data_IF_508567455295
#
_entry.id   IF_508567455295
#
_cell.length_a   1.000
_cell.length_b   1.000
_cell.length_c   1.000
_cell.angle_alpha   90.00
_cell.angle_beta   90.00
_cell.angle_gamma   90.00
#
_symmetry.space_group_name_H-M   'P 1'
#
loop_
_entity.id
_entity.type
_entity.pdbx_description
1 polymer ?
#
# COMPACT_ATOMS: atom_id res chain seq x y z
N UNK A 1 4.66 17.18 15.09
CA UNK A 1 5.31 16.05 15.92
C UNK A 1 5.98 17.32 17.47
N UNK A 2 4.64 17.81 18.02
CA UNK A 2 4.76 18.43 19.34
C UNK A 2 3.68 18.59 19.82
N UNK A 3 2.88 17.45 19.50
CA UNK A 3 1.60 17.47 20.51
C UNK A 3 1.66 16.31 21.42
N UNK A 4 1.16 16.27 22.52
CA UNK A 4 1.14 15.32 23.88
C UNK A 4 0.82 13.65 23.37
N UNK A 5 1.28 12.99 24.09
CA UNK A 5 0.90 11.56 23.90
C UNK A 5 1.91 10.59 22.80
N UNK A 6 2.79 11.06 22.54
CA UNK A 6 4.10 10.39 22.22
C UNK A 6 4.23 9.06 22.15
N UNK A 7 4.85 8.17 21.84
CA UNK A 7 5.34 7.00 21.84
C UNK A 7 7.01 7.04 22.22
N UNK A 8 7.74 8.08 22.28
CA UNK A 8 8.92 8.05 22.30
C UNK A 8 9.69 8.95 24.13
N UNK A 9 8.72 7.80 24.84
CA UNK A 9 9.02 7.73 26.24
C UNK A 9 8.28 6.44 27.36
N UNK A 10 8.52 6.69 28.22
CA UNK A 10 8.71 5.35 29.07
C UNK A 10 7.06 4.83 29.20
N UNK A 11 6.34 5.48 29.54
CA UNK A 11 5.15 5.39 28.81
C UNK A 11 4.32 6.32 28.56
N UNK A 12 3.02 6.10 27.54
CA UNK A 12 2.34 6.20 26.72
C UNK A 12 0.69 6.38 27.08
N UNK A 13 -0.16 6.99 26.82
CA UNK A 13 -1.56 7.02 26.56
C UNK A 13 -1.78 6.91 24.74
N UNK A 14 -2.85 6.14 24.10
CA UNK A 14 -3.15 6.14 22.89
C UNK A 14 -4.64 5.69 23.55
N UNK A 15 -5.45 6.52 22.02
CA UNK A 15 -6.98 5.98 22.43
C UNK A 15 -7.02 4.57 21.84
N UNK A 16 -8.34 4.06 22.51
CA UNK A 16 -8.05 2.56 21.90
C UNK A 16 -8.80 2.62 20.93
N UNK A 17 -9.00 3.12 19.88
CA UNK A 17 -9.53 2.84 18.54
C UNK A 17 -8.08 2.65 17.75
N UNK A 18 -6.52 3.37 18.48
CA UNK A 18 -5.35 3.46 17.65
C UNK A 18 -4.82 2.19 18.18
N UNK A 19 -5.12 0.77 19.28
CA UNK A 19 -4.86 0.13 19.71
C UNK A 19 -5.11 -1.47 19.42
N UNK A 20 -4.13 -2.66 19.85
CA UNK A 20 -4.91 -3.79 19.43
C UNK A 20 -3.72 -4.58 20.06
N UNK A 21 -4.18 -5.52 20.77
CA UNK A 21 -3.70 -6.97 21.51
C UNK A 21 -2.33 -7.40 20.41
N UNK A 22 -0.92 -7.66 21.19
CA UNK A 22 -0.28 -7.89 20.55
C UNK A 22 -0.50 -9.91 20.55
N UNK A 23 -0.30 -10.82 19.62
CA UNK A 23 -0.81 -11.52 19.68
C UNK A 23 0.28 -12.52 20.87
N UNK A 24 0.43 -13.99 21.25
CA UNK A 24 1.59 -14.51 22.11
C UNK A 24 2.70 -14.70 21.07
N UNK A 25 2.64 -14.64 19.94
CA UNK A 25 3.50 -15.79 18.85
C UNK A 25 4.02 -14.21 18.15
N UNK A 26 3.80 -13.08 18.47
CA UNK A 26 4.54 -11.92 17.83
C UNK A 26 5.54 -11.25 19.23
N UNK A 27 6.80 -10.99 19.02
CA UNK A 27 7.32 -9.64 19.88
C UNK A 27 7.27 -8.32 19.95
N UNK A 28 7.41 -7.56 20.99
CA UNK A 28 7.22 -6.43 21.36
C UNK A 28 7.85 -5.25 20.05
N UNK A 29 8.62 -6.01 19.54
CA UNK A 29 9.96 -5.00 18.63
C UNK A 29 9.24 -5.49 17.64
N UNK A 30 8.78 -6.73 16.86
CA UNK A 30 8.10 -7.46 16.13
C UNK A 30 6.67 -5.70 16.23
N UNK A 31 5.77 -6.25 16.68
CA UNK A 31 4.66 -5.48 17.22
C UNK A 31 4.94 -4.06 16.58
N UNK A 32 5.77 -3.05 17.47
CA UNK A 32 6.19 -1.71 17.66
C UNK A 32 6.48 -1.42 15.68
N UNK A 33 6.22 -2.55 14.82
CA UNK A 33 7.01 -1.93 13.54
C UNK A 33 5.27 -2.18 12.84
N UNK A 34 4.53 -2.20 13.07
CA UNK A 34 3.30 -2.37 12.51
C UNK A 34 2.37 -1.34 12.55
N UNK A 35 2.26 -0.52 13.74
CA UNK A 35 0.79 0.04 14.08
C UNK A 35 0.75 1.24 12.78
N UNK A 36 2.14 2.34 12.36
CA UNK A 36 1.85 3.42 11.44
C UNK A 36 1.79 2.72 10.54
N UNK A 37 3.43 2.37 9.77
CA UNK A 37 2.89 1.61 8.36
C UNK A 37 2.19 0.75 7.97
N UNK A 38 1.58 -0.17 8.37
CA UNK A 38 0.01 -1.31 8.46
C UNK A 38 -1.32 -0.22 8.30
N UNK A 39 -1.36 1.13 9.41
CA UNK A 39 -2.63 1.51 8.98
C UNK A 39 -2.47 2.45 8.27
N UNK A 40 -1.10 3.04 7.65
CA UNK A 40 -1.09 4.35 6.47
C UNK A 40 -1.46 3.58 5.16
N UNK A 41 -1.04 2.40 5.44
CA UNK A 41 -1.31 1.32 3.89
C UNK A 41 -2.83 0.80 3.91
N UNK A 42 -3.42 0.90 5.08
CA UNK A 42 -4.61 0.60 4.91
C UNK A 42 -5.79 2.04 4.62
N UNK A 43 -5.36 2.68 5.11
CA UNK A 43 -5.93 3.95 4.92
C UNK A 43 -5.46 4.05 3.14
N UNK A 44 -4.70 3.88 2.08
CA UNK A 44 -4.26 4.00 1.21
C UNK A 44 -5.24 2.94 0.20
N UNK A 45 -5.21 1.78 0.75
CA UNK A 45 -5.72 1.01 -0.24
C UNK A 45 -7.31 1.12 0.11
N UNK A 46 -8.05 0.71 1.33
CA UNK A 46 -9.32 0.87 1.41
C UNK A 46 -10.00 2.02 1.92
N UNK A 47 -9.40 3.14 2.34
CA UNK A 47 -9.80 4.53 2.64
C UNK A 47 -10.27 4.96 0.93
N UNK A 48 -9.21 5.37 0.64
CA UNK A 48 -8.29 6.42 -0.05
C UNK A 48 -8.52 5.47 -1.98
N UNK A 49 -8.27 4.57 -2.06
CA UNK A 49 -8.36 3.93 -3.49
C UNK A 49 -9.57 2.84 -3.51
N UNK A 50 -10.47 2.88 -2.55
CA UNK A 50 -11.59 1.94 -2.83
C UNK A 50 -11.18 0.49 -2.21
N UNK A 51 -10.56 -0.09 -2.16
CA UNK A 51 -10.35 -1.67 -2.43
C UNK A 51 -11.41 -1.80 -1.56
N UNK A 52 -11.57 -3.15 -2.23
CA UNK A 52 -12.39 -4.00 -1.19
C UNK A 52 -11.67 -4.58 -0.08
N UNK A 53 -12.21 -4.78 1.39
CA UNK A 53 -11.52 -5.04 2.28
C UNK A 53 -11.24 -6.83 2.04
N UNK A 54 -10.64 -7.37 2.83
CA UNK A 54 -10.78 -8.85 2.32
C UNK A 54 -11.48 -9.99 3.03
N UNK A 55 -12.47 -8.71 4.52
CA UNK A 55 -13.52 -9.86 4.48
C UNK A 55 -14.73 -9.89 3.55
N UNK A 56 -14.54 -8.17 2.64
CA UNK A 56 -16.04 -7.79 1.70
C UNK A 56 -16.27 -9.13 0.82
N UNK A 57 -17.35 -9.56 0.31
CA UNK A 57 -17.64 -10.43 -0.22
C UNK A 57 -17.25 -10.08 -2.01
N UNK A 58 -16.93 -8.83 -2.22
CA UNK A 58 -16.33 -8.02 -3.19
C UNK A 58 -15.13 -8.66 -3.08
N UNK A 59 -14.05 -9.02 -2.68
CA UNK A 59 -13.14 -9.13 -2.39
C UNK A 59 -12.63 -11.16 -2.64
N UNK A 60 -13.91 -11.62 -2.40
CA UNK A 60 -14.06 -13.30 -2.70
C UNK A 60 -14.28 -13.50 -4.07
N UNK A 61 -14.46 -12.67 -5.04
CA UNK A 61 -15.11 -12.49 -6.62
C UNK A 61 -13.33 -12.88 -7.40
N UNK A 62 -13.49 -13.29 -8.42
CA UNK A 62 -12.04 -13.24 -9.68
C UNK A 62 -12.09 -12.57 -10.26
N UNK A 63 -12.81 -11.55 -9.77
CA UNK A 63 -12.61 -9.92 -10.52
C UNK A 63 -11.40 -9.48 -10.41
N UNK A 64 -10.34 -9.21 -11.72
CA UNK A 64 -9.30 -8.78 -11.32
C UNK A 64 -9.44 -7.59 -11.42
N UNK A 65 -7.86 -6.77 -10.11
CA UNK A 65 -8.24 -5.80 -10.02
C UNK A 65 -6.66 -5.00 -9.60
N UNK A 66 -6.40 -4.90 -11.00
CA UNK A 66 -4.77 -4.04 -11.03
C UNK A 66 -4.34 -3.46 -10.22
N UNK A 67 -3.68 -2.96 -9.43
CA UNK A 67 -2.72 -2.20 -8.74
C UNK A 67 -1.35 -2.09 -8.67
N UNK A 68 -0.79 -0.43 -8.89
CA UNK A 68 0.43 -0.44 -9.05
C UNK A 68 0.99 0.28 -7.19
N UNK A 69 1.93 -0.30 -7.10
CA UNK A 69 3.09 0.24 -6.07
C UNK A 69 3.89 0.87 -5.93
N UNK A 70 4.17 1.81 -5.84
CA UNK A 70 5.49 2.06 -6.24
C UNK A 70 6.22 2.66 -4.60
N UNK A 71 7.15 1.84 -4.64
CA UNK A 71 8.24 2.07 -3.49
C UNK A 71 7.80 0.78 -2.91
N UNK A 72 8.22 -0.55 -3.43
CA UNK A 72 7.61 -1.55 -2.69
C UNK A 72 8.70 -2.48 -1.10
N UNK A 73 9.63 -1.31 -1.44
CA UNK A 73 10.72 -1.43 -0.10
C UNK A 73 10.32 -0.57 0.75
N UNK A 74 9.47 0.57 0.58
CA UNK A 74 9.01 1.12 2.54
C UNK A 74 8.71 0.31 3.03
N UNK A 75 8.16 0.63 4.18
CA UNK A 75 7.11 0.15 4.99
C UNK A 75 6.03 0.34 5.08
N UNK A 76 5.50 1.06 4.43
CA UNK A 76 4.10 1.29 3.96
C UNK A 76 3.87 0.44 2.50
N UNK A 77 4.32 0.46 1.36
CA UNK A 77 4.96 -0.09 0.03
C UNK A 77 4.69 -1.75 0.25
N UNK A 78 5.30 -2.31 1.51
CA UNK A 78 5.45 -3.42 2.02
C UNK A 78 4.31 -4.00 2.71
N UNK A 79 3.51 -2.81 3.31
CA UNK A 79 2.63 -3.77 4.23
C UNK A 79 1.29 -3.71 2.64
N UNK A 80 1.40 -2.40 2.10
CA UNK A 80 0.22 -2.69 0.48
C UNK A 80 0.38 -3.76 0.17
N UNK A 81 1.39 -4.47 -0.37
CA UNK A 81 1.45 -5.54 -1.56
C UNK A 81 1.07 -6.30 -0.34
N UNK A 82 1.21 -6.70 0.79
CA UNK A 82 0.67 -7.56 1.40
C UNK A 82 -1.26 -7.73 1.82
N UNK A 83 -1.34 -6.73 2.32
CA UNK A 83 -3.05 -6.11 2.29
C UNK A 83 -3.51 -5.75 1.16
N UNK A 84 -3.21 -5.57 0.24
CA UNK A 84 -3.66 -6.06 -1.67
C UNK A 84 -3.98 -7.60 -1.95
N UNK A 85 -2.70 -8.42 -1.47
CA UNK A 85 -2.80 -9.67 -1.89
C UNK A 85 -3.92 -10.29 -1.14
N UNK A 86 -3.78 -10.35 0.95
CA UNK A 86 -4.74 -10.89 1.09
C UNK A 86 -6.44 -10.22 0.88
N UNK A 87 -6.63 -9.12 0.13
CA UNK A 87 -8.08 -8.57 -0.28
C UNK A 87 -7.98 -9.00 -1.60
N UNK A 88 -7.51 -9.84 -2.20
CA UNK A 88 -7.41 -10.72 -3.71
C UNK A 88 -6.91 -9.89 -4.58
N UNK A 89 -6.28 -8.62 -4.56
CA UNK A 89 -6.23 -7.86 -5.23
C UNK A 89 -5.08 -8.47 -6.67
N UNK A 90 -5.30 -8.20 -7.83
CA UNK A 90 -4.16 -8.78 -8.85
C UNK A 90 -5.18 -8.11 -10.20
N UNK A 91 -3.56 -7.68 -10.71
CA UNK A 91 -2.34 -7.93 -10.92
C UNK A 91 -1.71 -7.36 -9.91
N UNK A 92 -0.54 -6.87 -8.88
CA UNK A 92 -0.12 -6.29 -8.13
C UNK A 92 1.38 -6.09 -9.02
N UNK A 93 1.32 -5.00 -9.40
CA UNK A 93 2.71 -4.53 -10.21
C UNK A 93 3.81 -3.44 -8.78
N UNK A 94 4.43 -3.73 -8.32
CA UNK A 94 5.27 -3.19 -7.25
C UNK A 94 6.57 -2.88 -8.12
N UNK A 95 6.66 -1.52 -7.72
CA UNK A 95 8.13 -0.81 -8.04
C UNK A 95 9.07 -1.29 -7.28
N UNK A 96 10.14 -1.01 -7.47
CA UNK A 96 11.35 -1.06 -6.33
C UNK A 96 12.74 -1.44 -6.96
N UNK A 97 14.02 -1.57 -6.00
CA UNK A 97 15.09 -1.71 -6.68
C UNK A 97 15.43 -2.86 -6.72
N UNK A 98 16.79 -3.45 -7.00
CA UNK A 98 16.98 -4.33 -7.43
C UNK A 98 16.97 -5.24 -5.66
N UNK A 99 17.30 -4.21 -4.42
CA UNK A 99 16.75 -4.79 -3.22
C UNK A 99 16.09 -4.86 -2.60
N UNK A 100 15.12 -4.62 -3.70
CA UNK A 100 13.36 -5.02 -2.61
C UNK A 100 13.59 -6.85 -3.50
N UNK A 101 14.06 -7.56 -3.69
CA UNK A 101 14.20 -8.79 -3.76
C UNK A 101 12.88 -9.57 -2.74
N UNK A 102 13.72 -8.95 -1.56
CA UNK A 102 13.03 -9.85 -0.31
C UNK A 102 11.00 -9.66 -0.61
N UNK A 103 10.43 -8.36 -1.36
CA UNK A 103 9.29 -8.45 -1.43
C UNK A 103 8.37 -9.88 -2.87
N UNK A 104 9.45 -10.57 -3.35
CA UNK A 104 9.27 -11.51 -4.10
C UNK A 104 8.50 -12.24 -3.51
N UNK A 105 8.36 -13.13 -2.37
CA UNK A 105 7.61 -14.11 -1.64
C UNK A 105 6.12 -13.56 -1.68
N UNK A 106 5.74 -12.15 -1.85
CA UNK A 106 4.49 -11.77 -1.75
C UNK A 106 3.92 -11.94 -3.01
N UNK A 107 4.72 -11.79 -3.84
CA UNK A 107 4.48 -11.40 -5.31
C UNK A 107 3.72 -13.16 -5.63
N UNK A 108 2.74 -12.95 -6.06
CA UNK A 108 2.30 -14.38 -7.09
C UNK A 108 2.36 -14.06 -8.25
N UNK A 109 3.07 -14.73 -8.76
CA UNK A 109 3.40 -14.08 -10.35
C UNK A 109 2.27 -15.61 -11.03
N UNK A 110 1.72 -16.33 -10.82
CA UNK A 110 0.35 -17.21 -11.09
C UNK A 110 -0.81 -16.32 -11.50
N UNK A 111 -1.07 -15.39 -10.49
CA UNK A 111 -1.73 -14.18 -10.39
C UNK A 111 -1.54 -13.10 -11.12
N UNK A 112 -0.21 -12.78 -11.88
CA UNK A 112 0.37 -11.95 -12.71
C UNK A 112 1.04 -10.43 -12.02
N UNK A 113 1.34 -10.76 -10.66
CA UNK A 113 2.01 -10.09 -10.22
C UNK A 113 3.25 -9.91 -10.06
N UNK A 114 3.64 -8.58 -10.57
CA UNK A 114 5.49 -8.79 -10.64
C UNK A 114 5.95 -7.68 -9.78
N UNK A 115 7.66 -7.46 -10.02
CA UNK A 115 8.36 -6.78 -9.56
C UNK A 115 9.16 -6.14 -10.72
N UNK A 116 8.74 -4.88 -10.69
CA UNK A 116 9.92 -3.86 -11.94
C UNK A 116 10.96 -3.20 -11.15
N UNK A 117 12.10 -3.13 -11.57
CA UNK A 117 12.91 -2.36 -10.94
C UNK A 117 13.44 -1.02 -11.68
N UNK A 118 12.99 -0.25 -10.76
CA UNK A 118 13.33 1.04 -11.14
C UNK A 118 14.48 1.58 -11.97
N UNK A 119 15.43 0.78 -11.49
CA UNK A 119 17.17 0.85 -11.24
C UNK A 119 17.53 0.76 -12.83
N UNK A 120 16.61 -0.85 -13.55
CA UNK A 120 16.86 -1.46 -14.74
C UNK A 120 16.67 -0.33 -15.88
N UNK A 121 16.33 1.19 -15.71
CA UNK A 121 15.65 1.74 -16.78
C UNK A 121 16.72 3.44 -16.77
N UNK A 122 16.69 3.70 -17.66
CA UNK A 122 17.56 5.04 -17.35
C UNK A 122 16.81 6.31 -18.10
N UNK A 123 15.16 6.24 -18.46
CA UNK A 123 14.53 6.87 -18.86
C UNK A 123 12.77 7.27 -17.73
N UNK A 124 12.11 7.99 -17.53
CA UNK A 124 11.29 7.94 -16.94
C UNK A 124 10.09 6.86 -17.90
N UNK A 125 10.22 7.29 -19.36
CA UNK A 125 9.40 6.88 -20.19
C UNK A 125 9.54 5.14 -20.65
N UNK A 126 10.60 4.65 -20.26
CA UNK A 126 11.13 3.55 -20.37
C UNK A 126 10.98 2.71 -19.16
N UNK A 127 10.78 3.32 -18.18
CA UNK A 127 9.66 2.79 -16.69
C UNK A 127 8.42 3.03 -16.96
N UNK A 128 7.95 3.83 -17.35
CA UNK A 128 6.33 3.58 -17.60
C UNK A 128 5.68 3.27 -18.52
N UNK A 129 6.65 2.59 -19.45
CA UNK A 129 6.37 1.57 -20.71
C UNK A 129 6.18 0.27 -19.77
N UNK A 130 7.75 -0.04 -19.08
CA UNK A 130 7.38 -1.23 -18.29
C UNK A 130 6.89 -1.70 -17.28
N UNK A 131 6.34 -0.33 -16.63
CA UNK A 131 4.75 -0.90 -15.87
C UNK A 131 3.60 -1.10 -16.48
N UNK A 132 3.51 -0.17 -17.75
CA UNK A 132 2.62 -0.72 -18.12
C UNK A 132 2.46 -2.02 -18.94
N UNK A 133 3.57 -2.63 -19.53
CA UNK A 133 3.36 -3.74 -20.16
C UNK A 133 3.82 -4.97 -19.19
N UNK A 134 3.62 -4.46 -17.87
CA UNK A 134 3.72 -5.17 -16.96
C UNK A 134 2.47 -5.69 -16.46
N UNK A 135 1.59 -4.94 -16.29
CA UNK A 135 0.05 -4.67 -16.25
C UNK A 135 -0.48 -5.80 -17.46
N UNK A 136 -0.20 -5.62 -19.23
CA UNK A 136 -0.87 -6.24 -19.75
C UNK A 136 -0.25 -7.47 -19.99
N UNK A 137 1.01 -8.31 -19.44
CA UNK A 137 1.30 -9.52 -19.00
C UNK A 137 0.08 -9.88 -17.88
N UNK A 138 0.53 -8.94 -16.84
CA UNK A 138 -0.54 -10.12 -15.81
C UNK A 138 -2.12 -10.24 -16.05
N UNK A 139 -2.28 -9.94 -17.36
CA UNK A 139 -3.89 -9.72 -17.84
C UNK A 139 -4.60 -8.65 -17.09
N UNK A 140 -4.39 -7.08 -16.71
CA UNK A 140 -5.09 -6.71 -16.20
C UNK A 140 -6.36 -6.36 -17.13
N UNK A 141 -7.40 -5.89 -17.03
CA UNK A 141 -8.76 -5.65 -17.98
C UNK A 141 -8.31 -4.44 -18.75
N UNK A 142 -8.63 -4.66 -19.43
CA UNK A 142 -8.08 -3.42 -20.71
C UNK A 142 -6.53 -3.32 -21.25
N UNK A 143 -5.70 -4.37 -20.66
CA UNK A 143 -4.46 -3.98 -20.21
C UNK A 143 -4.10 -2.61 -19.63
N UNK A 144 -4.73 -2.18 -18.50
CA UNK A 144 -4.24 -1.14 -18.06
C UNK A 144 -4.69 -0.87 -15.94
N UNK A 145 -4.15 -0.38 -15.40
CA UNK A 145 -4.53 -0.25 -14.18
C UNK A 145 -4.81 0.90 -14.05
N UNK A 146 -6.10 1.22 -12.86
CA UNK A 146 -6.91 2.15 -12.39
C UNK A 146 -6.64 2.50 -11.07
N UNK A 147 -5.76 1.82 -10.04
CA UNK A 147 -5.26 2.22 -9.13
C UNK A 147 -4.20 2.41 -8.93
N UNK A 148 -3.53 3.52 -7.86
CA UNK A 148 -1.84 3.23 -7.71
C UNK A 148 -2.12 3.32 -6.52
N UNK A 149 -0.78 3.45 -5.65
CA UNK A 149 -0.19 3.67 -4.17
C UNK A 149 1.20 4.53 -4.48
N UNK A 150 1.38 5.30 -4.53
CA UNK A 150 2.96 5.96 -4.48
C UNK A 150 3.48 6.00 -2.56
N UNK A 151 4.12 5.25 -1.94
CA UNK A 151 4.13 5.32 -0.81
C UNK A 151 6.18 5.73 -0.77
N UNK A 152 6.37 6.64 -1.95
CA UNK A 152 7.64 7.33 -1.89
C UNK A 152 7.60 8.95 -1.75
N UNK A 153 6.23 9.22 -2.65
CA UNK A 153 5.53 10.53 -2.93
C UNK A 153 6.47 11.51 -2.96
N UNK A 154 7.63 11.35 -3.87
CA UNK A 154 8.34 12.53 -4.45
C UNK A 154 7.70 13.00 -5.88
N UNK A 155 7.85 14.54 -6.09
CA UNK A 155 7.23 14.79 -7.26
C UNK A 155 7.34 13.82 -8.43
N UNK A 156 8.25 13.15 -8.85
CA UNK A 156 8.90 12.42 -9.79
C UNK A 156 8.16 11.20 -9.86
N UNK A 157 8.10 10.76 -8.04
CA UNK A 157 7.57 9.58 -8.56
C UNK A 157 5.96 9.76 -8.65
N UNK A 158 5.38 10.41 -7.89
CA UNK A 158 4.10 10.62 -8.15
C UNK A 158 3.78 10.97 -9.67
N UNK A 159 4.68 11.54 -10.67
CA UNK A 159 4.50 12.00 -12.08
C UNK A 159 4.59 10.19 -12.74
N UNK A 160 5.71 10.15 -12.84
CA UNK A 160 5.98 8.56 -13.10
C UNK A 160 4.58 7.74 -13.28
N UNK A 161 4.08 7.43 -11.62
CA UNK A 161 2.68 6.76 -11.50
C UNK A 161 1.63 7.07 -12.09
N UNK A 162 1.23 8.62 -12.62
CA UNK A 162 0.08 9.08 -13.11
C UNK A 162 0.46 8.80 -14.42
N UNK A 163 1.83 8.51 -14.88
CA UNK A 163 1.96 8.68 -16.05
C UNK A 163 1.67 7.04 -17.27
N UNK A 164 1.93 5.94 -15.80
CA UNK A 164 1.93 4.57 -15.54
C UNK A 164 0.86 4.19 -15.91
N UNK A 165 -0.32 5.30 -14.94
CA UNK A 165 -1.58 4.97 -14.88
C UNK A 165 -2.70 5.72 -16.14
N UNK A 166 -2.22 6.77 -16.75
CA UNK A 166 -3.09 7.69 -17.64
C UNK A 166 -3.86 6.76 -18.37
N UNK A 167 -4.84 7.11 -18.90
CA UNK A 167 -5.90 7.33 -20.37
C UNK A 167 -7.42 7.33 -19.93
N UNK A 168 -8.17 7.22 -20.40
CA UNK A 168 -9.68 7.91 -20.32
C UNK A 168 -10.55 7.46 -18.85
N UNK A 169 -11.30 8.14 -18.54
CA UNK A 169 -11.96 8.17 -17.71
C UNK A 169 -13.10 6.24 -18.00
N UNK A 170 -13.51 5.64 -16.69
CA UNK A 170 -14.58 4.48 -17.32
C UNK A 170 -16.10 5.09 -17.39
N UNK A 171 -16.90 3.93 -18.19
CA UNK A 171 -18.02 4.92 -18.30
C UNK A 171 -19.41 5.64 -17.69
N UNK A 172 -18.50 5.62 -15.78
CA UNK A 172 -19.09 6.74 -14.98
C UNK A 172 -18.63 8.05 -14.88
N UNK A 173 -17.64 7.87 -15.98
CA UNK A 173 -16.31 9.17 -15.74
C UNK A 173 -15.76 8.95 -14.41
N UNK A 174 -15.20 7.98 -13.71
CA UNK A 174 -14.21 8.27 -12.96
C UNK A 174 -12.68 8.31 -13.51
N UNK A 175 -11.90 8.65 -13.36
CA UNK A 175 -10.57 8.99 -13.65
C UNK A 175 -9.34 7.59 -12.86
N UNK A 176 -8.93 7.32 -13.85
CA UNK A 176 -7.65 6.75 -12.47
C UNK A 176 -7.43 7.41 -11.31
N UNK A 177 -6.94 6.89 -10.57
CA UNK A 177 -6.59 7.58 -9.28
C UNK A 177 -5.31 7.07 -8.45
N UNK A 178 -4.56 8.04 -7.90
CA UNK A 178 -3.14 7.54 -7.32
C UNK A 178 -3.56 8.01 -5.77
N UNK A 179 -2.94 7.57 -4.43
CA UNK A 179 -2.99 7.96 -3.56
C UNK A 179 -0.86 7.85 -2.89
N UNK A 180 -1.16 9.27 -2.14
CA UNK A 180 0.43 9.47 -2.09
C UNK A 180 0.15 10.13 -0.27
N UNK A 181 1.10 9.89 0.38
CA UNK A 181 1.30 9.85 1.80
C UNK A 181 2.02 11.14 2.41
N UNK A 182 2.53 11.92 1.48
CA UNK A 182 3.09 13.85 1.79
C UNK A 182 2.26 14.47 1.20
N UNK A 183 1.04 14.47 0.97
CA UNK A 183 -0.01 15.71 0.95
C UNK A 183 0.15 16.31 -0.23
N UNK A 184 0.21 15.75 -1.35
CA UNK A 184 0.36 15.98 -2.59
C UNK A 184 -1.18 16.42 -3.11
N UNK A 185 -1.71 16.95 -3.61
CA UNK A 185 -2.58 16.81 -4.81
C UNK A 185 -2.60 17.16 -6.00
N UNK A 186 -1.64 18.00 -6.45
CA UNK A 186 -0.75 18.10 -7.65
C UNK A 186 -0.11 18.16 -7.86
N UNK A 187 0.60 17.84 -9.02
CA UNK A 187 2.10 17.68 -9.46
C UNK A 187 3.04 18.35 -10.86
N UNK A 188 3.34 19.40 -10.92
CA UNK A 188 3.45 19.85 -11.79
C UNK A 188 3.94 18.30 -13.12
N UNK A 189 3.75 18.57 -13.99
CA UNK A 189 4.19 17.30 -15.36
C UNK A 189 3.22 16.16 -14.88
N UNK A 190 2.54 15.71 -13.92
CA UNK A 190 1.45 14.78 -13.78
C UNK A 190 0.66 14.81 -15.01
N UNK A 191 0.01 13.56 -15.08
CA UNK A 191 -0.98 13.31 -15.96
C UNK A 191 -2.74 13.81 -15.52
N UNK A 192 -3.23 14.66 -16.52
CA UNK A 192 -4.43 15.23 -16.25
C UNK A 192 -5.46 14.48 -16.27
N UNK A 193 -5.18 13.15 -16.97
CA UNK A 193 -6.28 12.05 -16.38
C UNK A 193 -6.59 10.97 -15.49
N UNK A 194 -5.34 11.35 -14.57
CA UNK A 194 -5.10 10.82 -13.12
C UNK A 194 -5.31 12.11 -11.91
N UNK A 195 -6.76 11.26 -11.29
CA UNK A 195 -6.88 11.97 -10.06
C UNK A 195 -5.52 11.68 -8.97
N UNK A 196 -5.06 13.13 -8.08
CA UNK A 196 -4.01 12.79 -7.33
C UNK A 196 -4.94 13.11 -5.97
N UNK A 197 -4.80 11.95 -5.02
CA UNK A 197 -5.36 11.64 -3.45
C UNK A 197 -4.38 11.70 -2.18
N UNK A 198 -4.40 12.78 -1.65
CA UNK A 198 -3.84 12.39 -0.36
C UNK A 198 -4.14 10.68 0.67
N UNK A 199 -3.75 10.16 0.86
CA UNK A 199 -3.29 8.87 2.67
C UNK A 199 -3.06 9.93 3.47
N UNK A 200 -3.48 10.05 4.45
CA UNK A 200 -3.96 10.16 5.63
C UNK A 200 -4.11 9.26 6.92
N UNK A 201 -3.14 8.87 7.98
CA UNK A 201 -3.47 7.80 8.73
C UNK A 201 -3.50 8.22 10.00
N UNK A 202 -3.49 10.20 9.65
CA UNK A 202 -4.08 11.08 11.14
C UNK A 202 -5.93 11.14 11.00
N UNK A 203 -6.22 10.77 9.70
CA UNK A 203 -7.79 10.65 10.37
C UNK A 203 -8.68 10.02 10.61
N UNK A 204 -7.82 8.75 11.60
CA UNK A 204 -8.63 8.14 12.40
C UNK A 204 -8.51 8.71 13.85
N UNK A 205 -7.96 10.01 13.97
CA UNK A 205 -7.85 11.00 15.29
C UNK A 205 -8.86 12.19 14.49
N UNK A 206 -9.53 12.37 13.37
CA UNK A 206 -10.72 13.38 13.40
C UNK A 206 -11.97 13.24 14.17
N UNK A 207 -12.97 13.99 14.47
CA UNK A 207 -13.88 13.83 15.28
C UNK A 207 -14.84 13.29 14.48
N UNK A 208 -14.76 12.92 13.44
CA UNK A 208 -16.05 11.84 12.06
C UNK A 208 -15.97 10.39 12.73
N UNK A 209 -16.71 10.02 13.82
CA UNK A 209 -16.75 8.21 14.17
C UNK A 209 -16.42 7.27 12.82
N UNK A 210 -16.34 7.65 11.75
CA UNK A 210 -16.55 6.51 11.40
C UNK A 210 -14.99 6.36 10.77
N UNK A 211 -14.08 7.40 10.83
CA UNK A 211 -12.73 7.45 10.93
C UNK A 211 -11.86 6.96 12.09
N UNK A 212 -12.57 6.66 13.55
CA UNK A 212 -12.23 5.68 14.25
C UNK A 212 -12.24 4.16 14.02
N UNK A 213 -13.26 3.75 13.34
CA UNK A 213 -14.01 2.60 13.23
C UNK A 213 -12.95 1.63 11.91
N UNK A 214 -12.49 2.51 11.17
CA UNK A 214 -11.24 2.00 10.85
C UNK A 214 -10.18 1.53 11.53
N UNK A 215 -9.95 2.23 12.17
CA UNK A 215 -8.85 1.59 13.41
C UNK A 215 -9.45 0.35 14.52
N UNK A 216 -10.36 0.65 14.96
CA UNK A 216 -10.78 -0.40 15.49
C UNK A 216 -11.38 -1.83 14.88
N UNK A 217 -11.85 -1.38 13.48
CA UNK A 217 -11.74 -2.93 12.62
C UNK A 217 -10.60 -3.52 11.92
N UNK A 218 -9.73 -2.53 11.54
CA UNK A 218 -8.35 -3.04 11.60
C UNK A 218 -7.32 -3.34 12.28
N UNK A 219 -7.54 -2.91 13.52
CA UNK A 219 -6.46 -3.34 14.72
C UNK A 219 -7.58 -4.51 15.24
N UNK A 220 -8.48 -5.04 15.13
CA UNK A 220 -8.93 -6.51 15.14
C UNK A 220 -8.80 -7.56 14.32
N UNK A 221 -8.49 -6.82 13.03
CA UNK A 221 -7.45 -7.67 12.28
C UNK A 221 -6.61 -8.16 12.43
N UNK A 222 -5.42 -6.79 13.25
CA UNK A 222 -3.88 -7.38 12.76
C UNK A 222 -3.71 -7.98 14.31
N UNK A 223 -5.11 -8.09 15.24
CA UNK A 223 -4.80 -8.80 16.45
C UNK A 223 -5.02 -10.23 16.20
N UNK A 224 -5.61 -10.61 14.88
CA UNK A 224 -5.73 -12.15 14.96
C UNK A 224 -4.74 -11.91 13.48
N UNK A 225 -3.87 -11.75 13.39
CA UNK A 225 -2.75 -11.96 12.47
C UNK A 225 -1.97 -13.41 13.27
N UNK A 226 -1.90 -13.62 14.27
CA UNK A 226 -1.01 -15.01 14.70
C UNK A 226 -1.54 -16.47 14.13
N UNK A 227 -3.19 -16.22 13.07
CA UNK A 227 -3.79 -17.22 12.83
C UNK A 227 -3.41 -17.26 11.25
N UNK A 228 -3.17 -16.53 10.63
CA UNK A 228 -2.76 -16.17 9.33
C UNK A 228 -1.59 -15.97 8.56
N UNK A 229 -0.78 -16.77 7.95
CA UNK A 229 0.70 -16.25 7.90
C UNK A 229 1.39 -15.12 7.20
N UNK A 230 0.27 -14.65 6.12
CA UNK A 230 0.24 -13.51 5.63
C UNK A 230 1.41 -12.56 5.83
N UNK A 231 0.45 -12.48 6.95
CA UNK A 231 1.09 -10.95 7.94
C UNK A 231 1.99 -10.86 9.10
N UNK A 232 1.77 -12.20 9.49
CA UNK A 232 3.39 -12.97 10.41
C UNK A 232 4.66 -12.71 9.84
N UNK A 233 5.01 -13.25 8.72
CA UNK A 233 6.22 -13.36 8.12
C UNK A 233 7.44 -12.20 7.77
N UNK A 234 6.39 -10.83 8.11
CA UNK A 234 7.66 -9.63 8.00
C UNK A 234 8.53 -9.59 9.32
N UNK A 235 8.02 -9.48 10.52
CA UNK A 235 8.44 -9.70 11.49
C UNK A 235 9.49 -10.24 11.99
N UNK A 236 9.65 -11.37 11.15
CA UNK A 236 10.93 -12.63 11.08
C UNK A 236 12.24 -12.25 10.61
N UNK A 237 11.39 -11.24 9.19
CA UNK A 237 12.43 -11.32 8.18
C UNK A 237 12.67 -9.76 7.99
N UNK A 238 12.31 -8.73 8.60
CA UNK A 238 13.00 -7.23 8.95
C UNK A 238 14.10 -7.56 9.91
N UNK A 239 13.46 -8.50 11.16
CA UNK A 239 14.68 -8.78 12.01
C UNK A 239 15.66 -9.46 11.51
N UNK A 240 15.88 -10.62 10.78
CA UNK A 240 16.91 -10.80 9.91
C UNK A 240 17.84 -10.63 9.14
N UNK A 241 17.04 -9.97 7.92
CA UNK A 241 17.64 -9.39 6.83
C UNK A 241 18.34 -7.87 6.76
N UNK A 242 18.07 -6.96 7.90
CA UNK A 242 18.95 -5.73 7.80
C UNK A 242 19.93 -6.40 8.65
N UNK A 243 21.21 -5.88 8.14
CA UNK A 243 22.25 -5.90 8.81
C UNK A 243 22.11 -4.15 9.83
N UNK A 244 21.67 -4.15 10.91
CA UNK A 244 22.27 -2.88 11.87
C UNK A 244 23.31 -2.10 11.21
N UNK A 245 23.96 -1.18 10.77
CA UNK A 245 24.97 -0.53 10.73
C UNK A 245 25.54 -1.04 8.91
#
# INVERSE_FOLDING_TARGET
MRTPNGAFAEYATAPYYTTFHIPDSVSFEEAATIPLAAYTSVCALFQELEIPEPWSPLAKTEAKRPLLIYGASTATGAYGIKLAAAANVHPIIAVGSQRSAFIKPFLDESKGNALVDYTAYKTEDELVKAIQEAFKKGGAPDGRCWKAFDSVSEDSTVRTVTKAIAGPPDSTGRKPKVTNILMKTQVEGADPSVDIAISKVSHVHDKDEKNKLLGVVWGAAFARVGSRPILTSWARMVLRGCPMV
#
